data_IF_887851933536
#
_entry.id   IF_887851933536
#
_cell.length_a   1.000
_cell.length_b   1.000
_cell.length_c   1.000
_cell.angle_alpha   90.00
_cell.angle_beta   90.00
_cell.angle_gamma   90.00
#
_symmetry.space_group_name_H-M   'P 1'
#
loop_
_entity.id
_entity.type
_entity.pdbx_description
1 polymer ?
#
# COMPACT_ATOMS: atom_id res chain seq x y z
N UNK A 1 17.20 21.08 -9.03
CA UNK A 1 17.50 19.46 -9.22
C UNK A 1 17.62 18.98 -7.95
N UNK A 2 16.95 18.25 -7.34
CA UNK A 2 17.07 17.70 -5.85
C UNK A 2 18.00 16.45 -5.97
N UNK A 3 19.50 16.94 -5.09
CA UNK A 3 19.89 15.55 -4.71
C UNK A 3 20.22 14.75 -3.53
N UNK A 4 19.91 13.66 -3.39
CA UNK A 4 19.92 12.59 -2.67
C UNK A 4 20.97 12.03 -2.20
N UNK A 5 22.01 12.40 -1.36
CA UNK A 5 23.17 11.66 -0.98
C UNK A 5 22.80 10.53 0.38
N UNK A 6 23.13 9.03 -0.08
CA UNK A 6 22.95 7.92 1.20
C UNK A 6 24.62 7.66 0.95
N UNK A 7 25.17 8.23 0.67
CA UNK A 7 26.90 7.56 0.96
C UNK A 7 27.66 7.71 2.24
N UNK A 8 26.85 8.17 3.23
CA UNK A 8 27.44 8.50 4.33
C UNK A 8 26.77 7.41 5.84
N UNK A 9 26.35 6.61 5.10
CA UNK A 9 25.51 5.49 6.57
C UNK A 9 26.58 4.29 6.75
N UNK A 10 27.79 4.33 6.03
CA UNK A 10 28.66 3.45 6.30
C UNK A 10 29.93 3.67 7.80
N UNK A 11 29.81 4.51 8.08
CA UNK A 11 30.57 5.19 9.62
C UNK A 11 29.78 5.26 10.38
N UNK A 12 28.27 5.05 10.25
CA UNK A 12 27.33 4.59 11.45
C UNK A 12 27.26 3.34 11.82
N UNK A 13 26.91 2.49 10.89
CA UNK A 13 27.44 1.07 10.82
C UNK A 13 28.62 0.23 11.63
N UNK A 14 29.39 1.02 11.18
CA UNK A 14 30.44 0.39 12.07
C UNK A 14 30.77 0.97 13.97
N UNK A 15 30.53 1.70 13.79
CA UNK A 15 30.17 2.03 15.48
C UNK A 15 29.30 1.24 16.23
N UNK A 16 28.59 0.92 15.30
CA UNK A 16 27.10 0.34 15.81
C UNK A 16 27.38 -1.51 16.02
N UNK A 17 28.07 -2.00 15.09
CA UNK A 17 28.73 -3.38 15.29
C UNK A 17 29.35 -3.39 16.79
N UNK A 18 30.33 -2.21 16.62
CA UNK A 18 31.65 -2.37 18.37
C UNK A 18 30.69 -2.18 19.73
N UNK A 19 29.45 -1.22 19.45
CA UNK A 19 29.02 -1.34 20.71
C UNK A 19 27.69 -2.89 21.04
N UNK A 20 27.33 -3.34 19.78
CA UNK A 20 26.49 -4.60 19.64
C UNK A 20 28.00 -5.92 20.16
N UNK A 21 29.04 -6.12 19.98
CA UNK A 21 29.83 -6.78 20.59
C UNK A 21 30.34 -6.67 22.02
N UNK A 22 30.01 -5.64 22.54
CA UNK A 22 30.39 -5.22 23.81
C UNK A 22 29.31 -5.34 25.07
N UNK A 23 28.14 -5.83 24.54
CA UNK A 23 27.12 -5.59 25.70
C UNK A 23 27.07 -7.44 26.38
N UNK A 24 27.48 -7.39 27.67
CA UNK A 24 26.48 -8.25 28.44
C UNK A 24 25.26 -8.76 28.01
N UNK A 25 25.04 -10.44 28.55
CA UNK A 25 23.80 -11.38 28.48
C UNK A 25 22.65 -10.26 28.60
N UNK A 26 22.82 -9.57 29.81
CA UNK A 26 21.48 -9.11 30.26
C UNK A 26 20.77 -7.52 29.35
N UNK A 27 22.12 -6.99 28.98
CA UNK A 27 22.07 -6.12 28.26
C UNK A 27 21.51 -6.24 26.58
N UNK A 28 22.01 -7.06 25.89
CA UNK A 28 22.35 -8.19 24.88
C UNK A 28 20.34 -8.40 24.80
N UNK A 29 19.83 -8.87 25.72
CA UNK A 29 18.48 -9.21 25.81
C UNK A 29 17.72 -8.05 25.72
N UNK A 30 17.98 -7.33 26.16
CA UNK A 30 17.13 -5.61 26.31
C UNK A 30 17.02 -4.99 24.79
N UNK A 31 18.28 -4.96 24.38
CA UNK A 31 18.51 -4.40 23.08
C UNK A 31 17.54 -5.27 22.14
N UNK A 32 17.52 -6.69 21.65
CA UNK A 32 16.59 -7.73 21.26
C UNK A 32 15.48 -6.95 21.76
N UNK A 33 14.54 -7.12 22.86
CA UNK A 33 13.22 -6.86 22.80
C UNK A 33 13.24 -5.44 22.62
N UNK A 34 13.96 -4.69 22.49
CA UNK A 34 13.67 -3.22 21.86
C UNK A 34 13.69 -3.11 20.62
N UNK A 35 14.54 -3.45 19.79
CA UNK A 35 14.39 -3.73 18.24
C UNK A 35 13.12 -4.62 17.89
N UNK A 36 12.90 -5.96 18.44
CA UNK A 36 11.75 -6.34 18.21
C UNK A 36 10.58 -5.37 18.27
N UNK A 37 10.53 -4.47 19.17
CA UNK A 37 9.38 -3.68 19.30
C UNK A 37 9.59 -2.32 18.27
N UNK A 38 10.71 -1.81 18.45
CA UNK A 38 10.71 -0.49 17.03
C UNK A 38 10.72 -1.31 15.90
N UNK A 39 10.93 -2.47 15.35
CA UNK A 39 10.28 -3.34 14.55
C UNK A 39 8.67 -2.84 13.86
N UNK A 40 8.40 -3.63 15.39
CA UNK A 40 6.75 -3.82 15.07
C UNK A 40 6.24 -2.55 15.62
N UNK A 41 6.56 -1.21 15.75
CA UNK A 41 5.95 -0.23 15.57
C UNK A 41 6.17 0.55 14.21
N UNK A 42 7.76 0.50 14.18
CA UNK A 42 8.02 0.58 12.59
C UNK A 42 7.08 0.54 11.22
N UNK A 43 6.50 -1.10 11.29
CA UNK A 43 5.42 -1.93 10.54
C UNK A 43 4.41 -1.37 10.58
N UNK A 44 3.59 -0.77 11.54
CA UNK A 44 2.69 -0.32 12.02
C UNK A 44 2.34 0.92 11.79
N UNK A 45 3.03 2.07 11.50
CA UNK A 45 3.39 3.17 11.31
C UNK A 45 3.31 3.36 9.62
N UNK A 46 4.24 2.23 8.98
CA UNK A 46 4.46 2.27 7.26
C UNK A 46 3.00 2.28 6.90
N UNK A 47 1.93 0.62 7.22
CA UNK A 47 1.16 0.27 6.81
C UNK A 47 -0.03 1.16 7.12
N UNK A 48 -0.16 2.27 8.50
CA UNK A 48 -1.00 3.40 8.16
C UNK A 48 -0.59 4.61 7.37
N UNK A 49 0.42 4.84 7.27
CA UNK A 49 0.48 5.89 6.10
C UNK A 49 0.37 5.16 4.46
N UNK A 50 0.73 4.25 4.46
CA UNK A 50 0.04 3.49 3.24
C UNK A 50 -1.15 3.34 2.62
N UNK A 51 -1.76 3.41 4.30
CA UNK A 51 -2.87 3.16 3.92
C UNK A 51 -3.87 4.66 3.72
N UNK A 52 -3.23 5.60 4.47
CA UNK A 52 -3.91 6.83 4.10
C UNK A 52 -3.87 7.54 3.27
N UNK A 53 -2.45 7.08 2.62
CA UNK A 53 -2.22 7.76 1.33
C UNK A 53 -2.68 6.86 0.15
N UNK A 54 -3.16 5.33 0.48
CA UNK A 54 -4.13 5.02 -0.49
C UNK A 54 -5.86 5.33 -0.72
N UNK A 55 -6.20 6.11 0.56
CA UNK A 55 -7.28 6.76 0.57
C UNK A 55 -6.97 8.06 -0.21
N UNK A 56 -5.81 9.12 0.01
CA UNK A 56 -5.79 9.85 -0.81
C UNK A 56 -5.46 9.89 -2.06
N UNK A 57 -4.85 9.35 -2.56
CA UNK A 57 -4.14 9.03 -4.12
C UNK A 57 -5.66 8.15 -5.18
N UNK A 58 -6.13 6.88 -4.21
CA UNK A 58 -6.85 6.19 -4.95
C UNK A 58 -8.20 6.20 -5.25
N UNK A 59 -8.91 6.40 -4.35
CA UNK A 59 -10.51 6.42 -3.82
C UNK A 59 -10.90 8.02 -4.45
N UNK A 60 -10.07 8.88 -5.02
CA UNK A 60 -11.07 10.04 -5.51
C UNK A 60 -10.79 9.49 -7.58
N UNK A 61 -9.34 9.13 -7.71
CA UNK A 61 -9.39 8.48 -9.38
C UNK A 61 -10.59 7.84 -9.39
N UNK A 62 -10.79 6.61 -8.45
CA UNK A 62 -12.14 5.40 -8.79
C UNK A 62 -12.99 6.21 -9.01
N UNK A 63 -13.58 7.45 -7.93
CA UNK A 63 -14.59 8.05 -7.64
C UNK A 63 -15.09 8.95 -9.03
N UNK A 64 -13.86 9.50 -9.69
CA UNK A 64 -14.00 9.41 -10.64
C UNK A 64 -13.81 9.07 -12.07
N UNK A 65 -13.43 7.67 -12.03
CA UNK A 65 -13.40 7.00 -13.45
C UNK A 65 -14.83 6.43 -13.04
N UNK A 66 -15.32 5.84 -11.76
CA UNK A 66 -17.25 5.08 -11.57
C UNK A 66 -17.97 6.42 -12.23
N UNK A 67 -17.77 7.87 -11.96
CA UNK A 67 -19.13 8.79 -12.80
C UNK A 67 -18.66 8.96 -14.11
N UNK A 68 -17.42 8.76 -14.49
CA UNK A 68 -17.17 8.68 -16.22
C UNK A 68 -17.99 7.29 -16.91
N UNK A 69 -17.77 6.51 -16.45
CA UNK A 69 -17.98 5.04 -16.49
C UNK A 69 -19.82 5.27 -16.26
N UNK A 70 -19.93 5.88 -15.77
CA UNK A 70 -21.53 6.01 -15.44
C UNK A 70 -21.68 4.32 -14.70
N UNK A 71 -20.41 3.98 -13.58
CA UNK A 71 -20.75 2.94 -13.05
C UNK A 71 -21.34 3.01 -11.49
N UNK A 72 -21.80 2.07 -10.51
CA UNK A 72 -22.21 2.24 -8.98
C UNK A 72 -20.53 1.36 -8.90
N UNK A 73 -19.60 2.46 -8.00
CA UNK A 73 -18.94 2.03 -7.20
C UNK A 73 -19.36 1.66 -5.80
N UNK A 74 -18.65 0.39 -5.67
CA UNK A 74 -18.88 0.24 -3.74
C UNK A 74 -17.59 0.31 -3.50
N UNK A 75 -17.34 0.82 -2.02
CA UNK A 75 -15.87 0.76 -1.14
C UNK A 75 -16.03 0.40 0.30
N UNK A 76 -15.30 -1.56 0.57
CA UNK A 76 -15.31 -1.36 1.79
C UNK A 76 -13.82 -1.61 2.09
N UNK A 77 -13.78 -1.04 3.10
CA UNK A 77 -12.36 -1.07 4.55
C UNK A 77 -12.67 -1.86 5.29
N UNK A 78 -11.18 -2.96 5.03
CA UNK A 78 -11.21 -4.36 5.75
C UNK A 78 -10.15 -4.86 6.94
N UNK A 79 -9.92 -5.04 7.90
CA UNK A 79 -8.73 -5.38 8.35
C UNK A 79 -7.61 -4.20 8.62
N UNK A 80 -8.34 -3.03 8.87
CA UNK A 80 -7.28 -2.07 8.97
C UNK A 80 -6.07 -1.47 7.91
N UNK A 81 -5.96 -2.43 6.85
CA UNK A 81 -5.04 -2.30 5.82
C UNK A 81 -5.53 -2.28 4.49
N UNK A 82 -6.75 -2.87 4.13
CA UNK A 82 -7.40 -3.07 3.35
C UNK A 82 -8.54 -2.66 2.32
N UNK A 83 -8.33 -2.54 1.73
CA UNK A 83 -9.33 -1.60 1.02
C UNK A 83 -9.49 -2.07 -0.58
N UNK A 84 -11.06 -3.08 -0.24
CA UNK A 84 -12.01 -3.73 -1.50
C UNK A 84 -12.60 -2.44 -2.51
N UNK A 85 -12.33 -2.78 -3.85
CA UNK A 85 -13.19 -1.79 -4.44
C UNK A 85 -14.27 -2.33 -5.53
N UNK A 86 -15.67 -2.57 -5.59
CA UNK A 86 -16.11 -3.01 -6.88
C UNK A 86 -16.70 -1.76 -7.31
N UNK A 87 -16.79 -2.03 -8.72
CA UNK A 87 -16.77 -1.27 -9.63
C UNK A 87 -18.28 -2.23 -10.62
N UNK A 88 -19.37 -2.00 -10.84
CA UNK A 88 -20.40 -2.20 -11.62
C UNK A 88 -20.76 -1.89 -12.22
N UNK A 89 -20.85 -2.12 -13.56
CA UNK A 89 -21.73 -1.11 -15.10
C UNK A 89 -22.80 -2.59 -15.94
N UNK A 90 -23.63 -1.76 -16.27
CA UNK A 90 -24.25 -2.93 -16.92
C UNK A 90 -24.08 -2.65 -18.70
N UNK A 91 -22.96 -2.12 -19.22
CA UNK A 91 -22.81 -2.32 -20.77
C UNK A 91 -21.43 -3.10 -20.66
N UNK A 92 -20.38 -2.54 -19.72
CA UNK A 92 -18.80 -2.76 -19.46
C UNK A 92 -18.02 -2.21 -19.59
N UNK A 93 -16.58 -2.13 -19.45
CA UNK A 93 -15.51 -0.94 -19.50
C UNK A 93 -14.82 -1.57 -20.87
N UNK A 94 -14.56 -0.06 -21.59
CA UNK A 94 -13.83 0.17 -22.30
C UNK A 94 -12.29 0.85 -21.85
N UNK A 95 -11.49 0.02 -21.46
CA UNK A 95 -10.02 0.36 -21.01
C UNK A 95 -8.97 1.02 -22.21
N UNK A 96 -9.09 1.96 -22.64
CA UNK A 96 -8.17 2.49 -24.05
C UNK A 96 -6.96 2.95 -23.57
N UNK A 97 -6.15 3.58 -24.37
CA UNK A 97 -4.99 4.34 -24.44
C UNK A 97 -4.91 5.37 -23.36
N UNK A 98 -6.11 6.15 -23.26
CA UNK A 98 -6.46 7.22 -22.45
C UNK A 98 -6.70 6.86 -21.04
N UNK A 99 -6.75 5.70 -20.64
CA UNK A 99 -7.59 5.50 -19.53
C UNK A 99 -6.16 4.99 -18.52
N UNK A 100 -5.08 6.04 -18.51
CA UNK A 100 -4.00 6.02 -17.68
C UNK A 100 -4.14 5.52 -16.06
N UNK A 101 -4.81 6.37 -15.71
CA UNK A 101 -4.81 6.14 -14.04
C UNK A 101 -5.16 4.63 -13.84
N UNK A 102 -6.49 4.23 -14.25
CA UNK A 102 -7.12 2.94 -13.78
C UNK A 102 -6.24 2.18 -14.93
N UNK A 103 -5.68 2.11 -15.73
CA UNK A 103 -4.72 1.29 -15.46
C UNK A 103 -3.48 1.10 -14.36
N UNK A 104 -2.95 2.13 -14.04
CA UNK A 104 -1.92 2.43 -13.14
C UNK A 104 -2.87 1.87 -11.84
N UNK A 105 -3.62 2.08 -11.44
CA UNK A 105 -4.86 1.16 -10.33
C UNK A 105 -5.15 -0.49 -10.41
N UNK A 106 -4.88 -0.79 -12.13
CA UNK A 106 -4.63 -2.55 -12.15
C UNK A 106 -3.31 -2.69 -11.61
N UNK A 107 -2.49 -2.29 -12.26
CA UNK A 107 -1.09 -2.91 -11.79
C UNK A 107 -0.70 -2.52 -10.38
N UNK A 108 -1.18 -1.68 -9.47
CA UNK A 108 -1.08 -1.19 -8.08
C UNK A 108 -1.94 -2.50 -7.36
N UNK A 109 -2.96 -2.86 -7.72
CA UNK A 109 -3.87 -3.79 -6.70
C UNK A 109 -3.55 -5.32 -7.04
N UNK A 110 -3.69 -5.60 -5.61
CA UNK A 110 -3.36 -7.31 -4.96
C UNK A 110 -3.76 -7.66 -5.88
N UNK A 111 -5.22 -7.77 -6.05
CA UNK A 111 -6.16 -8.73 -7.17
C UNK A 111 -6.90 -8.04 -7.31
N UNK A 112 -7.21 -8.50 -8.95
CA UNK A 112 -8.30 -8.14 -9.97
C UNK A 112 -9.30 -9.09 -10.14
N UNK A 113 -10.69 -8.94 -9.93
CA UNK A 113 -11.50 -9.81 -10.00
C UNK A 113 -12.22 -9.02 -11.52
N UNK A 114 -12.34 -9.91 -12.21
CA UNK A 114 -13.20 -8.88 -13.79
C UNK A 114 -14.27 -10.32 -13.60
N UNK A 115 -16.16 -10.12 -13.28
CA UNK A 115 -16.68 -11.25 -13.62
C UNK A 115 -18.02 -10.71 -14.09
N UNK A 116 -19.00 -11.30 -14.36
CA UNK A 116 -20.60 -10.72 -14.78
C UNK A 116 -21.32 -11.34 -13.79
N UNK A 117 -21.85 -10.30 -12.85
CA UNK A 117 -23.28 -10.86 -12.35
C UNK A 117 -24.60 -10.30 -12.62
N UNK A 118 -25.28 -10.71 -12.50
CA UNK A 118 -27.09 -10.41 -12.39
C UNK A 118 -26.37 -9.40 -13.97
N UNK A 119 -26.28 -10.20 -14.98
CA UNK A 119 -25.85 -9.17 -16.60
C UNK A 119 -25.10 -8.29 -16.83
N UNK A 120 -24.41 -7.69 -15.03
CA UNK A 120 -23.42 -6.71 -14.95
C UNK A 120 -22.28 -7.04 -15.44
N UNK A 121 -21.38 -6.33 -15.64
CA UNK A 121 -20.00 -6.56 -15.74
C UNK A 121 -19.25 -5.77 -14.36
N UNK A 122 -18.61 -6.61 -13.51
CA UNK A 122 -18.05 -6.73 -12.27
C UNK A 122 -16.44 -6.33 -12.18
N UNK A 123 -15.96 -5.17 -11.90
CA UNK A 123 -14.67 -4.95 -11.55
C UNK A 123 -14.31 -5.64 -10.63
N UNK A 124 -13.92 -6.29 -9.80
CA UNK A 124 -13.25 -5.75 -8.06
C UNK A 124 -11.81 -5.61 -8.06
N UNK A 125 -11.54 -4.77 -6.99
CA UNK A 125 -9.80 -4.39 -6.96
C UNK A 125 -9.93 -4.35 -5.69
N UNK A 126 -8.26 -5.22 -4.87
CA UNK A 126 -7.85 -4.99 -3.70
C UNK A 126 -6.64 -4.69 -3.29
N UNK A 127 -6.58 -3.78 -2.65
CA UNK A 127 -5.15 -3.09 -2.32
C UNK A 127 -4.99 -3.15 -0.54
N UNK A 128 -3.90 -4.14 -0.29
CA UNK A 128 -3.45 -3.94 0.68
C UNK A 128 -2.12 -3.59 1.08
N UNK A 129 -2.89 -2.23 2.29
CA UNK A 129 -1.39 -1.19 2.50
C UNK A 129 -0.30 -2.08 3.06
N UNK A 130 -0.29 -3.38 3.48
CA UNK A 130 0.94 -4.12 3.96
C UNK A 130 1.99 -4.17 2.81
N UNK A 131 1.39 -4.10 1.60
CA UNK A 131 2.26 -4.86 0.36
C UNK A 131 3.16 -3.52 -0.25
N UNK A 132 1.86 -2.43 0.46
CA UNK A 132 3.00 -1.16 -0.55
C UNK A 132 4.06 -0.41 0.78
N UNK A 133 4.68 -0.71 0.14
CA UNK A 133 6.12 0.48 1.30
C UNK A 133 6.36 1.40 0.80
N UNK A 134 5.71 2.54 1.10
CA UNK A 134 5.49 4.04 0.19
C UNK A 134 6.20 4.79 1.35
#
# INVERSE_FOLDING_TARGET
MDTYDYQHEIGFINEMETKIDTLSEGEAKEVSEFIDTLKKKTVQEQTLHSLEWLRVAILPTLQVYAKKTCSLLVIEEAHDSVIMVTLKNDIGYDITKNSRLIKMLFNLADFIGIESEDGKTCIALVFDSTNLVL
#
